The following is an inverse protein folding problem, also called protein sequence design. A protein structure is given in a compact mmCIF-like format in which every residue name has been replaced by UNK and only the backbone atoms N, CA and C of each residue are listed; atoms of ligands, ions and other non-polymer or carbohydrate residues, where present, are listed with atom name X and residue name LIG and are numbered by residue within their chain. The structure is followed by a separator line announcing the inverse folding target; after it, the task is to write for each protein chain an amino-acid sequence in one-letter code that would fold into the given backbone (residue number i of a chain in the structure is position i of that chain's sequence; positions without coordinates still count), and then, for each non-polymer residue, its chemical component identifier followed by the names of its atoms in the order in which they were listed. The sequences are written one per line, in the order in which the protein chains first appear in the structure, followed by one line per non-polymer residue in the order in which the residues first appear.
data_IF_456534866424
#
_entry.id   IF_456534866424
#
_cell.length_a   1.000
_cell.length_b   1.000
_cell.length_c   1.000
_cell.angle_alpha   90.00
_cell.angle_beta   90.00
_cell.angle_gamma   90.00
#
_symmetry.space_group_name_H-M   'P 1'
#
loop_
_entity.id
_entity.type
_entity.pdbx_description
1 polymer ?
#
# COMPACT_ATOMS: atom_id res chain seq x y z
N UNK A 1 15.20 3.93 9.46
CA UNK A 1 14.31 4.73 10.11
C UNK A 1 13.10 4.21 10.18
N UNK A 2 12.42 3.91 11.76
CA UNK A 2 11.17 3.28 11.54
C UNK A 2 10.03 4.57 11.66
N UNK A 3 9.33 4.93 10.48
CA UNK A 3 7.41 5.42 10.85
C UNK A 3 6.57 4.79 11.15
N UNK A 4 6.24 5.69 12.77
CA UNK A 4 4.86 5.20 13.71
C UNK A 4 3.49 5.86 12.87
N UNK A 5 3.20 4.66 12.59
CA UNK A 5 1.79 5.42 12.30
C UNK A 5 0.54 4.80 13.77
N UNK A 6 -0.47 6.08 13.46
CA UNK A 6 -1.33 5.60 14.58
C UNK A 6 -2.66 4.88 14.05
N UNK A 7 -3.10 3.74 14.57
CA UNK A 7 -3.91 3.24 14.56
C UNK A 7 -4.81 3.32 14.72
N UNK A 8 -5.98 3.25 13.79
CA UNK A 8 -7.19 3.66 13.12
C UNK A 8 -8.06 2.53 13.43
N UNK A 9 -9.01 2.91 14.75
CA UNK A 9 -10.06 1.56 15.27
C UNK A 9 -10.89 1.40 13.95
N UNK A 10 -10.93 0.45 13.46
CA UNK A 10 -12.08 0.24 12.14
C UNK A 10 -13.26 -0.29 13.15
N UNK A 11 -14.89 0.09 13.04
CA UNK A 11 -15.52 -0.04 13.94
C UNK A 11 -16.47 -0.85 12.56
N UNK A 12 -16.69 -2.46 12.77
CA UNK A 12 -17.45 -3.13 12.06
C UNK A 12 -18.54 -2.62 12.52
N UNK A 13 -19.71 -1.52 11.57
CA UNK A 13 -21.20 -1.47 11.29
C UNK A 13 -21.70 -2.37 10.55
N UNK A 14 -22.57 -2.90 10.74
CA UNK A 14 -23.72 -3.55 10.10
C UNK A 14 -23.11 -3.83 8.51
N UNK A 15 -23.49 -4.86 8.07
CA UNK A 15 -23.08 -5.37 7.18
C UNK A 15 -24.09 -5.61 6.28
N UNK A 16 -25.49 -4.90 6.13
CA UNK A 16 -26.87 -5.30 5.53
C UNK A 16 -27.11 -4.48 4.40
N UNK A 17 -26.65 -3.06 4.78
CA UNK A 17 -26.43 -2.71 2.99
C UNK A 17 -25.65 -2.82 1.87
N UNK A 18 -25.82 -2.49 0.62
CA UNK A 18 -24.69 -2.41 -0.40
C UNK A 18 -24.15 -1.58 0.10
N UNK A 19 -22.85 -1.84 0.04
CA UNK A 19 -21.65 -0.74 0.03
C UNK A 19 -21.42 0.08 -1.14
N UNK A 20 -21.40 1.25 -0.73
CA UNK A 20 -21.08 2.09 -1.99
C UNK A 20 -19.42 1.98 -2.54
N UNK A 21 -19.32 1.64 -3.53
CA UNK A 21 -17.66 1.47 -4.27
C UNK A 21 -16.87 2.51 -3.45
N UNK A 22 -15.58 2.24 -2.98
CA UNK A 22 -14.77 2.72 -2.88
C UNK A 22 -14.30 4.25 -3.75
N UNK A 23 -14.48 5.50 -2.65
CA UNK A 23 -13.90 6.71 -3.64
C UNK A 23 -12.76 6.57 -4.61
N UNK A 24 -12.95 7.24 -5.17
CA UNK A 24 -12.21 6.87 -6.63
C UNK A 24 -10.43 7.37 -5.99
N UNK A 25 -10.47 8.27 -5.36
CA UNK A 25 -9.17 8.44 -4.60
C UNK A 25 -9.29 8.83 -3.42
N UNK A 26 -8.09 8.65 -2.74
CA UNK A 26 -8.52 9.40 -1.38
C UNK A 26 -6.80 9.75 -1.24
N UNK A 27 -6.69 11.35 -0.48
CA UNK A 27 -5.57 12.06 -0.57
C UNK A 27 -4.52 11.20 0.95
N UNK A 28 -3.48 10.72 0.54
CA UNK A 28 -2.92 10.34 1.44
C UNK A 28 -2.31 10.96 2.63
N UNK A 29 -2.51 10.64 3.92
CA UNK A 29 -2.23 11.46 4.99
C UNK A 29 -0.43 10.67 4.97
N UNK A 30 0.11 12.09 4.94
CA UNK A 30 1.86 12.25 4.91
C UNK A 30 2.10 12.46 6.80
N UNK A 31 3.32 11.09 7.18
CA UNK A 31 3.76 11.26 8.03
C UNK A 31 4.44 12.04 8.57
N UNK A 32 4.57 12.70 9.94
CA UNK A 32 5.69 13.75 10.22
C UNK A 32 6.82 12.76 10.70
N UNK A 33 8.13 13.78 10.31
CA UNK A 33 9.33 12.72 10.38
C UNK A 33 9.67 12.55 12.33
N UNK A 34 9.96 12.13 12.93
CA UNK A 34 9.93 12.36 14.37
C UNK A 34 11.49 11.62 14.98
N UNK A 35 12.38 12.21 15.72
CA UNK A 35 13.19 11.79 16.01
C UNK A 35 13.73 10.31 17.14
N UNK A 36 12.49 10.51 17.75
CA UNK A 36 11.75 8.98 19.03
C UNK A 36 11.09 8.56 18.45
N UNK A 37 10.35 7.00 18.90
CA UNK A 37 9.66 6.76 18.50
C UNK A 37 8.12 7.06 19.76
N UNK A 38 7.53 7.26 19.29
CA UNK A 38 6.44 7.49 20.43
C UNK A 38 6.23 6.18 21.40
N UNK A 39 6.13 6.54 22.52
CA UNK A 39 5.85 5.31 23.82
C UNK A 39 4.77 5.34 24.17
N UNK A 40 4.15 4.30 24.23
CA UNK A 40 2.57 4.25 24.85
C UNK A 40 1.78 3.31 24.31
N UNK A 41 0.53 2.62 25.06
CA UNK A 41 -0.54 1.98 24.48
C UNK A 41 -1.08 2.69 23.39
N UNK A 42 -1.66 1.84 22.08
CA UNK A 42 -1.89 2.51 20.81
C UNK A 42 -1.54 2.94 19.96
N UNK A 43 -0.15 2.85 19.97
CA UNK A 43 0.67 2.87 18.74
C UNK A 43 1.20 1.42 18.13
N UNK A 44 0.73 1.24 16.69
CA UNK A 44 1.30 0.71 15.91
C UNK A 44 2.60 0.74 14.69
N UNK A 45 3.53 -0.12 15.03
CA UNK A 45 5.11 -0.11 14.35
C UNK A 45 4.87 -0.84 13.47
N UNK A 46 5.36 -0.33 11.95
CA UNK A 46 5.68 -1.28 10.82
C UNK A 46 7.07 -1.03 10.35
N UNK A 47 7.47 -1.98 9.61
CA UNK A 47 8.50 -1.61 8.77
C UNK A 47 8.58 -0.90 7.92
N UNK A 48 9.16 -0.05 7.64
CA UNK A 48 9.15 1.09 6.22
C UNK A 48 10.11 0.49 5.01
N UNK A 49 9.13 -0.05 4.23
CA UNK A 49 9.80 -0.56 2.92
C UNK A 49 10.28 0.75 1.74
N UNK A 50 11.41 0.76 1.47
CA UNK A 50 11.61 1.57 0.23
C UNK A 50 10.98 1.36 -0.88
N UNK A 51 10.21 2.52 -1.71
CA UNK A 51 9.62 2.26 -2.75
C UNK A 51 8.09 3.59 -2.81
N UNK A 52 7.21 2.91 -4.57
CA UNK A 52 6.87 3.66 -4.44
C UNK A 52 5.05 3.92 -3.70
N UNK A 53 5.10 4.84 -2.77
CA UNK A 53 3.47 4.70 -2.04
C UNK A 53 2.13 4.82 -3.17
N UNK A 54 1.51 3.93 -3.04
CA UNK A 54 0.64 3.30 -3.76
C UNK A 54 -1.04 2.80 -3.29
N UNK A 55 -1.76 3.42 -3.95
CA UNK A 55 -3.11 2.95 -3.47
C UNK A 55 -3.44 1.98 -4.22
N UNK A 56 -4.23 0.60 -3.79
CA UNK A 56 -4.98 -0.23 -4.87
C UNK A 56 -6.71 0.17 -4.27
N UNK A 57 -7.43 0.36 -5.10
CA UNK A 57 -8.58 0.30 -5.10
C UNK A 57 -9.47 -0.96 -5.78
N UNK A 58 -10.19 -1.96 -5.23
CA UNK A 58 -10.82 -2.71 -5.75
C UNK A 58 -12.41 -2.43 -6.00
N UNK A 59 -12.36 -2.74 -6.66
CA UNK A 59 -14.20 -2.73 -7.34
C UNK A 59 -14.54 -3.86 -8.21
N UNK A 60 -15.37 -5.02 -7.71
CA UNK A 60 -15.99 -6.10 -8.30
C UNK A 60 -14.74 -7.33 -8.24
N UNK A 61 -13.93 -7.05 -7.72
CA UNK A 61 -12.73 -7.89 -8.43
C UNK A 61 -11.29 -7.43 -9.34
N UNK A 62 -11.99 -6.08 -9.50
CA UNK A 62 -10.71 -5.75 -10.34
C UNK A 62 -10.21 -4.51 -9.61
N UNK A 63 -8.63 -4.69 -9.76
CA UNK A 63 -7.75 -3.35 -8.80
C UNK A 63 -7.13 -2.49 -9.63
N UNK A 64 -7.52 -1.50 -9.52
CA UNK A 64 -6.68 -0.02 -10.09
C UNK A 64 -5.46 -0.13 -8.97
N UNK A 65 -4.73 0.35 -9.56
CA UNK A 65 -3.34 1.07 -9.12
C UNK A 65 -3.33 3.02 -9.11
N UNK A 66 -3.26 3.37 -7.77
CA UNK A 66 -3.43 4.93 -8.31
C UNK A 66 -1.95 5.59 -7.17
N UNK A 67 -1.19 6.20 -7.75
CA UNK A 67 0.01 6.98 -7.25
C UNK A 67 -0.44 7.74 -6.04
N UNK A 68 0.39 8.33 -5.18
CA UNK A 68 0.00 9.23 -4.43
C UNK A 68 -0.68 10.54 -4.86
N UNK A 69 -0.32 10.80 -5.58
CA UNK A 69 -0.68 11.75 -6.42
C UNK A 69 -2.33 11.19 -7.37
N UNK A 70 -2.81 10.79 -7.38
CA UNK A 70 -3.58 9.96 -8.19
C UNK A 70 -3.52 9.65 -9.31
N UNK A 71 -2.60 9.28 -9.66
CA UNK A 71 -2.36 8.87 -10.80
C UNK A 71 -2.55 7.65 -11.27
N UNK A 72 -3.23 6.89 -12.11
CA UNK A 72 -3.88 5.73 -12.59
C UNK A 72 -2.38 4.84 -13.20
N UNK A 73 -1.84 4.10 -12.61
CA UNK A 73 -0.46 3.00 -13.17
C UNK A 73 -0.85 1.79 -13.02
N UNK A 74 -2.25 1.32 -13.19
CA UNK A 74 -2.45 -0.26 -13.52
C UNK A 74 -1.84 -0.93 -14.86
N UNK A 75 -1.90 -0.17 -15.88
CA UNK A 75 -1.28 -0.70 -16.97
C UNK A 75 0.52 -0.73 -17.01
N UNK A 76 0.94 -0.05 -15.81
CA UNK A 76 2.06 0.03 -15.66
C UNK A 76 2.76 -1.29 -15.11
N UNK A 77 2.37 -2.07 -13.99
CA UNK A 77 2.04 -3.08 -13.36
C UNK A 77 1.16 -3.82 -13.49
N UNK A 78 0.74 -4.66 -13.78
CA UNK A 78 -0.61 -5.34 -14.67
C UNK A 78 -0.13 -6.61 -13.41
N UNK A 79 0.64 -7.23 -13.42
CA UNK A 79 0.83 -8.45 -12.44
C UNK A 79 0.25 -8.23 -10.94
N UNK A 80 1.02 -7.26 -10.53
CA UNK A 80 0.59 -6.38 -8.94
C UNK A 80 -1.03 -6.52 -9.14
N UNK A 81 -1.20 -6.20 -10.12
CA UNK A 81 -2.87 -5.19 -10.06
C UNK A 81 -3.56 -6.58 -10.17
N UNK A 82 -3.04 -7.38 -10.96
CA UNK A 82 -3.78 -8.53 -10.86
C UNK A 82 -3.81 -9.64 -9.32
N UNK A 83 -2.75 -9.52 -8.73
CA UNK A 83 -2.57 -10.27 -7.71
C UNK A 83 -3.16 -9.38 -6.96
N UNK A 84 -3.58 -8.21 -6.95
CA UNK A 84 -4.33 -7.45 -5.78
C UNK A 84 -5.55 -7.81 -6.13
N UNK A 85 -6.12 -7.67 -7.42
CA UNK A 85 -7.70 -8.39 -7.60
C UNK A 85 -7.90 -9.56 -7.71
N UNK A 86 -6.83 -10.61 -6.86
CA UNK A 86 -7.16 -11.70 -6.66
C UNK A 86 -7.52 -11.83 -5.19
N UNK A 87 -7.56 -11.26 -4.00
CA UNK A 87 -7.90 -11.34 -3.03
C UNK A 87 -9.58 -11.32 -2.98
N UNK A 88 -10.13 -12.29 -2.39
CA UNK A 88 -11.10 -12.22 -2.06
C UNK A 88 -12.05 -11.49 -1.35
N UNK A 89 -12.01 -10.23 -1.67
CA UNK A 89 -13.15 -9.20 -1.80
C UNK A 89 -14.02 -8.96 -2.57
N UNK A 90 -15.15 -7.98 -2.64
CA UNK A 90 -15.59 -7.68 -3.74
C UNK A 90 -14.81 -5.75 -4.02
N UNK A 91 -14.98 -5.68 -2.77
CA UNK A 91 -14.63 -3.78 -2.66
C UNK A 91 -13.52 -3.54 -1.53
N UNK A 92 -12.51 -2.38 -1.50
CA UNK A 92 -11.83 -2.22 -0.93
C UNK A 92 -11.08 -1.28 -1.69
N UNK A 93 -10.24 -0.45 -0.38
CA UNK A 93 -9.15 0.43 -0.48
C UNK A 93 -7.92 0.32 0.46
N UNK A 94 -6.98 0.09 -0.25
CA UNK A 94 -5.60 -0.82 0.11
C UNK A 94 -4.75 0.70 0.02
N UNK A 95 -4.16 1.32 1.15
CA UNK A 95 -3.01 1.88 1.26
C UNK A 95 -1.43 1.33 1.08
N UNK A 96 -0.51 1.40 0.77
CA UNK A 96 0.88 0.58 0.89
C UNK A 96 1.45 0.82 -0.27
N UNK A 97 2.91 0.34 -0.07
CA UNK A 97 3.50 0.64 -0.80
C UNK A 97 4.20 -0.81 -1.84
N UNK A 98 4.87 -0.22 -3.46
CA UNK A 98 5.14 -1.27 -3.87
C UNK A 98 6.62 -0.58 -4.33
N UNK A 99 7.21 -2.20 -3.72
CA UNK A 99 8.35 -2.05 -3.21
C UNK A 99 9.29 -3.14 -4.36
N UNK A 100 10.47 -2.83 -4.71
CA UNK A 100 11.40 -4.09 -5.54
C UNK A 100 12.11 -4.99 -4.37
N UNK A 101 11.68 -6.20 -4.02
CA UNK A 101 12.60 -7.05 -3.39
C UNK A 101 13.85 -7.50 -4.32
N UNK A 102 14.73 -7.52 -3.55
CA UNK A 102 15.41 -7.98 -3.54
C UNK A 102 15.98 -9.32 -2.82
N UNK A 103 17.03 -10.66 -3.32
CA UNK A 103 17.05 -11.74 -3.31
C UNK A 103 17.78 -11.67 -1.74
N UNK A 104 18.51 -11.41 -0.87
CA UNK A 104 18.27 -10.85 0.75
C UNK A 104 17.27 -10.48 1.56
N UNK A 105 16.35 -10.23 0.59
CA UNK A 105 14.76 -9.57 1.35
C UNK A 105 14.89 -8.03 1.73
N UNK A 106 15.84 -7.49 1.34
CA UNK A 106 15.77 -5.98 1.27
C UNK A 106 14.93 -5.39 0.45
N UNK A 107 14.11 -4.35 0.41
CA UNK A 107 13.86 -3.59 -0.76
C UNK A 107 15.16 -2.29 -1.35
N UNK A 108 15.00 -2.24 -2.50
CA UNK A 108 15.62 -1.32 -3.77
C UNK A 108 14.77 0.02 -4.28
N UNK A 109 14.96 0.94 -4.25
CA UNK A 109 13.97 1.78 -4.76
C UNK A 109 15.09 2.03 -6.59
N UNK A 110 16.13 1.85 -6.07
CA UNK A 110 16.89 2.25 -7.29
C UNK A 110 16.68 0.69 -8.17
N UNK A 111 16.72 -0.34 -8.22
CA UNK A 111 15.74 -1.60 -8.89
C UNK A 111 14.14 -1.39 -9.23
N UNK A 112 13.31 -0.64 -8.13
CA UNK A 112 12.45 -0.57 -8.78
C UNK A 112 11.92 0.32 -9.67
N UNK A 113 13.48 1.37 -10.29
CA UNK A 113 13.02 3.00 -11.50
C UNK A 113 13.98 1.84 -12.46
N UNK A 114 14.31 0.47 -11.92
CA UNK A 114 14.82 -0.07 -13.28
C UNK A 114 16.40 -0.07 -13.72
N UNK A 115 16.66 0.73 -12.47
CA UNK A 115 18.48 0.80 -12.25
C UNK A 115 19.14 -0.08 -11.11
N UNK A 116 19.29 -1.02 -12.01
CA UNK A 116 20.35 -2.17 -11.07
C UNK A 116 20.36 -3.13 -11.99
N UNK A 117 21.56 -4.36 -11.56
CA UNK A 117 21.77 -5.60 -12.46
C UNK A 117 21.72 -6.88 -11.49
N UNK A 118 21.09 -6.56 -10.30
CA UNK A 118 20.53 -7.28 -9.18
C UNK A 118 19.01 -7.34 -9.53
N UNK A 119 18.75 -9.24 -10.03
CA UNK A 119 17.06 -9.58 -9.74
C UNK A 119 16.29 -9.28 -8.79
N UNK A 120 15.21 -9.03 -9.07
CA UNK A 120 14.09 -8.47 -8.09
C UNK A 120 12.87 -8.49 -7.62
N UNK A 121 11.83 -9.06 -7.62
CA UNK A 121 10.70 -9.17 -7.68
C UNK A 121 10.03 -7.86 -6.75
N UNK A 122 8.87 -7.60 -7.32
CA UNK A 122 7.72 -6.71 -7.34
C UNK A 122 7.14 -7.38 -6.29
N UNK A 123 6.82 -6.61 -5.22
CA UNK A 123 5.82 -6.46 -3.85
C UNK A 123 4.81 -5.40 -3.87
N UNK A 124 4.06 -5.31 -3.56
CA UNK A 124 2.77 -4.97 -2.80
C UNK A 124 2.96 -5.55 -1.44
N UNK A 125 3.33 -4.46 -0.53
CA UNK A 125 2.88 -4.01 0.63
C UNK A 125 1.84 -3.35 1.51
N UNK A 126 1.11 -3.66 2.06
CA UNK A 126 -0.34 -3.25 2.57
C UNK A 126 0.26 -2.15 4.13
N UNK A 127 -0.18 -0.68 4.24
CA UNK A 127 0.14 -0.47 5.25
C UNK A 127 -0.82 -0.62 6.38
N UNK A 128 -0.65 -0.89 7.55
CA UNK A 128 -1.80 -1.18 8.97
C UNK A 128 -2.56 -0.18 9.16
#
# INVERSE_FOLDING_TARGET
MRNVKRTIRVTTSDVSAPLAPPPQWIEPELCKLVTRIPAGEGWANEIKFDGFRMHARIVKGAAELLTRNGLDWTAKYPDIAAAIGSVKCRQAYLDGELCAMLPDGTTSFAALQGHGDVPAELMYSRSI
#
